data_IF_809160916341
#
_entry.id   IF_809160916341
#
_cell.length_a   1.000
_cell.length_b   1.000
_cell.length_c   1.000
_cell.angle_alpha   90.00
_cell.angle_beta   90.00
_cell.angle_gamma   90.00
#
_symmetry.space_group_name_H-M   'P 1'
#
loop_
_entity.id
_entity.type
_entity.pdbx_description
1 polymer ?
#
# COMPACT_ATOMS: atom_id res chain seq x y z
N UNK A 1 5.95 31.78 11.47
CA UNK A 1 6.87 32.32 12.82
C UNK A 1 5.38 32.33 14.05
N UNK A 2 6.10 32.04 15.57
CA UNK A 2 5.20 31.84 16.09
C UNK A 2 4.13 33.46 16.79
N UNK A 3 3.88 33.31 17.26
CA UNK A 3 2.58 34.52 17.71
C UNK A 3 2.36 34.11 18.93
N UNK A 4 2.96 34.68 19.53
CA UNK A 4 2.08 34.78 21.45
C UNK A 4 1.26 35.60 21.11
N UNK A 5 -0.01 34.88 21.39
CA UNK A 5 -1.18 35.84 22.18
C UNK A 5 -1.25 35.85 23.42
N UNK A 6 -1.55 36.97 23.95
CA UNK A 6 -1.80 36.92 25.27
C UNK A 6 -2.82 36.53 26.25
N UNK A 7 -3.98 36.42 25.61
CA UNK A 7 -5.53 35.88 26.16
C UNK A 7 -5.65 34.20 25.36
N UNK A 8 -6.07 33.39 25.91
CA UNK A 8 -6.44 32.06 26.04
C UNK A 8 -7.19 31.84 24.97
N UNK A 9 -8.08 32.88 25.23
CA UNK A 9 -9.93 33.03 24.29
C UNK A 9 -9.36 33.23 22.93
N UNK A 10 -8.24 33.74 22.79
CA UNK A 10 -7.81 34.12 20.85
C UNK A 10 -7.23 33.03 20.42
N UNK A 11 -6.13 32.08 21.74
CA UNK A 11 -5.60 31.49 21.17
C UNK A 11 -6.42 29.54 20.80
N UNK A 12 -7.61 29.88 21.83
CA UNK A 12 -8.16 29.06 21.58
C UNK A 12 -8.83 28.97 20.35
N UNK A 13 -9.56 30.02 19.75
CA UNK A 13 -10.21 31.12 18.96
C UNK A 13 -9.75 30.77 17.27
N UNK A 14 -8.42 30.14 17.36
CA UNK A 14 -7.60 30.66 16.08
C UNK A 14 -7.49 29.03 15.60
N UNK A 15 -7.81 27.88 16.67
CA UNK A 15 -7.83 26.28 16.38
C UNK A 15 -8.51 25.80 15.14
N UNK A 16 -8.73 24.64 14.59
CA UNK A 16 -9.62 24.24 13.97
C UNK A 16 -10.54 24.06 14.35
N UNK A 17 -11.10 22.81 15.31
CA UNK A 17 -12.41 22.52 15.61
C UNK A 17 -12.34 22.32 17.53
N UNK A 18 -13.83 22.87 17.92
CA UNK A 18 -14.34 23.42 19.24
C UNK A 18 -14.29 21.75 20.67
N UNK A 19 -13.91 20.47 19.80
CA UNK A 19 -13.02 19.42 20.43
C UNK A 19 -11.50 19.89 20.61
N UNK A 20 -10.71 20.55 19.59
CA UNK A 20 -9.82 21.02 20.25
C UNK A 20 -9.13 22.30 20.24
N UNK A 21 -10.19 23.15 21.02
CA UNK A 21 -10.43 24.42 21.32
C UNK A 21 -10.55 24.53 22.85
N UNK A 22 -10.59 24.08 23.74
CA UNK A 22 -10.54 23.91 24.86
C UNK A 22 -8.84 23.86 25.66
N UNK A 23 -8.59 24.14 26.61
CA UNK A 23 -7.56 24.33 28.01
C UNK A 23 -7.68 23.94 29.18
N UNK A 24 -7.06 22.37 29.72
CA UNK A 24 -6.99 22.09 31.12
C UNK A 24 -6.46 22.69 31.85
N UNK A 25 -6.43 23.43 33.11
CA UNK A 25 -5.54 23.89 33.98
C UNK A 25 -5.05 22.81 35.07
N UNK A 26 -4.27 23.42 35.58
CA UNK A 26 -3.03 22.59 36.54
C UNK A 26 -4.21 21.61 37.77
N UNK A 27 -5.32 22.68 37.86
CA UNK A 27 -6.04 22.14 38.87
C UNK A 27 -7.15 21.17 38.36
N UNK A 28 -7.32 20.58 37.54
CA UNK A 28 -8.14 19.85 36.18
C UNK A 28 -9.39 20.76 35.90
N UNK A 29 -9.39 22.22 36.21
CA UNK A 29 -10.65 22.73 35.31
C UNK A 29 -10.14 23.23 34.40
N UNK A 30 -11.38 23.14 33.45
CA UNK A 30 -11.31 23.37 31.95
C UNK A 30 -11.88 24.50 31.21
N UNK A 31 -11.42 25.46 30.50
CA UNK A 31 -11.53 26.51 29.61
C UNK A 31 -12.19 25.90 28.68
N UNK A 32 -13.87 26.10 28.10
CA UNK A 32 -14.58 25.62 26.88
C UNK A 32 -15.13 26.85 26.79
N UNK A 33 -14.36 27.74 25.26
CA UNK A 33 -15.36 29.09 25.53
C UNK A 33 -16.18 29.12 23.93
N UNK A 34 -15.60 27.21 23.59
CA UNK A 34 -16.79 27.11 22.14
C UNK A 34 -17.58 25.85 22.16
N UNK A 35 -17.67 25.50 23.23
CA UNK A 35 -18.86 24.51 24.08
C UNK A 35 -17.78 23.16 23.08
N UNK A 36 -17.00 22.53 23.33
CA UNK A 36 -16.00 21.57 22.80
C UNK A 36 -16.50 20.11 23.79
N UNK A 37 -16.56 20.37 24.88
CA UNK A 37 -17.07 19.33 25.90
C UNK A 37 -18.91 19.03 25.44
N UNK A 38 -19.14 19.96 24.92
CA UNK A 38 -21.15 19.31 24.24
C UNK A 38 -20.61 18.32 22.81
N UNK A 39 -19.72 19.34 22.33
CA UNK A 39 -19.40 18.50 20.67
C UNK A 39 -18.67 17.53 20.74
N UNK A 40 -17.83 17.04 22.01
CA UNK A 40 -17.36 15.80 22.49
C UNK A 40 -18.08 14.83 23.01
N UNK A 41 -19.04 15.38 23.68
CA UNK A 41 -19.82 14.58 24.07
C UNK A 41 -20.89 13.54 23.10
N UNK A 42 -21.45 14.54 22.03
CA UNK A 42 -22.17 14.12 21.42
C UNK A 42 -21.30 13.59 19.87
N UNK A 43 -19.98 13.59 19.99
CA UNK A 43 -19.49 13.21 18.91
C UNK A 43 -19.79 13.69 17.56
N UNK A 44 -19.36 14.91 17.29
CA UNK A 44 -19.47 15.64 16.97
C UNK A 44 -18.05 16.88 16.28
N UNK A 45 -17.77 16.87 14.91
CA UNK A 45 -16.95 17.37 14.57
C UNK A 45 -17.63 18.81 14.21
N UNK A 46 -16.79 19.93 14.73
CA UNK A 46 -17.15 21.06 14.61
C UNK A 46 -16.24 22.55 14.49
N UNK A 47 -15.97 22.92 13.33
CA UNK A 47 -15.31 24.22 13.10
C UNK A 47 -15.71 25.07 14.22
N UNK A 48 -14.27 25.38 14.69
CA UNK A 48 -14.25 26.99 16.07
C UNK A 48 -14.85 28.41 14.72
N UNK A 49 -15.46 29.26 14.95
CA UNK A 49 -16.31 30.30 14.60
C UNK A 49 -16.74 29.94 13.34
N UNK A 50 -16.81 30.57 12.50
CA UNK A 50 -17.20 30.42 10.63
C UNK A 50 -16.19 29.41 9.83
N UNK A 51 -16.80 28.70 9.48
CA UNK A 51 -15.99 27.62 8.83
C UNK A 51 -15.70 27.76 7.29
N UNK A 52 -16.67 28.53 6.36
CA UNK A 52 -15.78 28.99 5.27
C UNK A 52 -14.67 30.20 5.77
N UNK A 53 -14.40 31.08 6.35
CA UNK A 53 -13.50 32.20 6.97
C UNK A 53 -12.36 30.63 7.22
N UNK A 54 -12.42 29.84 7.83
CA UNK A 54 -11.42 29.12 8.23
C UNK A 54 -10.85 27.61 7.65
N UNK A 55 -11.59 27.52 6.42
CA UNK A 55 -10.75 26.94 5.21
C UNK A 55 -10.46 27.67 4.56
N UNK A 56 -10.62 29.27 4.27
CA UNK A 56 -9.81 29.88 3.61
C UNK A 56 -8.52 30.62 4.06
N UNK A 57 -8.09 30.16 5.14
CA UNK A 57 -7.18 30.97 6.09
C UNK A 57 -5.97 29.47 5.99
N UNK A 58 -6.93 28.00 6.01
CA UNK A 58 -5.73 27.30 6.08
C UNK A 58 -6.99 25.48 5.18
N UNK A 59 -6.95 25.41 4.14
CA UNK A 59 -7.57 24.58 3.76
C UNK A 59 -7.28 23.22 4.22
N UNK A 60 -6.14 22.73 4.50
CA UNK A 60 -5.96 21.71 5.09
C UNK A 60 -6.80 21.34 6.44
N UNK A 61 -7.54 21.99 7.14
CA UNK A 61 -8.55 22.02 8.11
C UNK A 61 -9.21 20.91 7.68
N UNK A 62 -9.96 21.21 6.60
CA UNK A 62 -11.01 20.37 5.69
C UNK A 62 -10.71 18.96 5.43
N UNK A 63 -9.44 18.00 5.13
CA UNK A 63 -8.88 17.43 5.49
C UNK A 63 -8.77 16.50 6.56
N UNK A 64 -8.18 17.43 7.90
CA UNK A 64 -8.10 17.56 9.02
C UNK A 64 -9.94 16.92 9.89
N UNK A 65 -10.61 17.40 9.40
CA UNK A 65 -12.13 17.12 9.70
C UNK A 65 -12.25 15.87 9.39
N UNK A 66 -12.39 15.51 8.36
CA UNK A 66 -12.52 13.76 7.78
C UNK A 66 -11.69 12.89 8.60
N UNK A 67 -10.18 13.14 8.86
CA UNK A 67 -9.55 12.31 9.22
C UNK A 67 -9.66 12.30 10.58
N UNK A 68 -10.51 13.56 11.64
CA UNK A 68 -10.99 13.16 12.85
C UNK A 68 -12.01 12.80 13.01
N UNK A 69 -12.83 12.42 12.01
CA UNK A 69 -14.01 11.70 11.91
C UNK A 69 -13.69 10.14 11.78
N UNK A 70 -12.93 9.93 11.06
CA UNK A 70 -12.27 8.47 10.73
C UNK A 70 -11.59 8.03 11.83
N UNK A 71 -10.94 8.62 12.76
CA UNK A 71 -9.94 8.17 14.29
C UNK A 71 -11.01 8.27 15.07
N UNK A 72 -11.94 9.21 15.48
CA UNK A 72 -12.33 9.36 16.60
C UNK A 72 -14.18 8.74 16.67
N UNK A 73 -14.65 8.31 15.03
CA UNK A 73 -15.40 8.07 14.62
C UNK A 73 -17.25 9.12 15.08
N UNK A 74 -16.32 10.23 14.92
CA UNK A 74 -17.91 11.57 15.34
C UNK A 74 -18.20 11.84 13.95
N UNK A 75 -19.18 12.53 13.84
CA UNK A 75 -19.78 12.91 12.57
C UNK A 75 -19.38 14.20 12.16
N UNK A 76 -19.55 15.02 11.25
CA UNK A 76 -19.29 16.26 10.98
C UNK A 76 -20.04 16.95 11.29
N UNK A 77 -20.23 18.45 11.42
CA UNK A 77 -21.38 18.96 11.68
C UNK A 77 -21.59 19.53 10.58
N UNK A 78 -22.94 19.64 10.26
CA UNK A 78 -23.89 19.95 8.70
C UNK A 78 -22.82 20.98 8.43
N UNK A 79 -23.39 22.65 9.15
CA UNK A 79 -22.77 23.29 8.53
C UNK A 79 -20.86 23.32 8.32
N UNK A 80 -20.11 22.79 8.89
CA UNK A 80 -18.86 22.38 8.70
C UNK A 80 -18.62 21.29 7.66
N UNK A 81 -19.61 20.82 7.53
CA UNK A 81 -19.75 19.54 6.26
C UNK A 81 -20.41 20.31 4.53
N UNK A 82 -21.18 20.81 4.77
CA UNK A 82 -21.79 21.99 3.98
C UNK A 82 -19.90 22.90 2.80
N UNK A 83 -19.63 23.49 3.97
CA UNK A 83 -18.49 24.35 4.15
C UNK A 83 -16.93 24.10 3.28
N UNK A 84 -16.88 22.48 3.54
CA UNK A 84 -16.30 21.72 3.38
C UNK A 84 -16.36 21.64 1.51
N UNK A 85 -17.08 21.31 1.26
CA UNK A 85 -17.85 20.57 -0.67
C UNK A 85 -17.64 21.78 -0.76
N UNK A 86 -18.44 22.91 -0.43
CA UNK A 86 -18.02 24.79 -1.20
C UNK A 86 -16.32 25.39 -1.16
N UNK A 87 -15.46 24.94 -0.20
CA UNK A 87 -14.22 25.23 -0.27
C UNK A 87 -13.52 24.07 -0.70
N UNK A 88 -13.71 22.60 -1.33
CA UNK A 88 -13.05 21.70 -1.64
C UNK A 88 -11.46 22.00 -2.82
N UNK A 89 -12.13 23.10 -3.25
CA UNK A 89 -11.10 23.37 -4.45
C UNK A 89 -9.79 23.89 -4.02
N UNK A 90 -9.64 24.16 -2.69
CA UNK A 90 -8.82 25.33 -2.09
C UNK A 90 -7.88 23.88 -1.41
N UNK A 91 -8.11 22.64 -1.95
CA UNK A 91 -7.31 21.83 -1.31
C UNK A 91 -6.28 21.74 -2.29
N UNK A 92 -6.45 21.81 -3.65
CA UNK A 92 -5.44 21.76 -4.84
C UNK A 92 -3.89 22.68 -4.39
N UNK A 93 -3.94 24.00 -3.78
CA UNK A 93 -3.23 24.66 -3.50
C UNK A 93 -1.85 24.25 -2.11
N UNK A 94 -2.83 23.15 -1.83
CA UNK A 94 -1.87 22.41 -0.39
C UNK A 94 -0.45 21.66 -1.07
N UNK A 95 0.73 21.63 -0.37
CA UNK A 95 1.54 20.91 -0.46
C UNK A 95 1.32 19.34 -0.26
N UNK A 96 1.71 18.28 -1.37
CA UNK A 96 1.27 17.09 -1.24
C UNK A 96 1.78 16.62 -0.30
N UNK A 97 2.66 17.03 0.70
CA UNK A 97 2.94 16.43 1.70
C UNK A 97 2.39 16.70 3.13
N UNK A 98 1.70 17.93 2.95
CA UNK A 98 0.57 18.22 4.17
C UNK A 98 -0.77 17.33 3.66
N UNK A 99 -1.19 17.45 2.55
CA UNK A 99 -1.89 15.91 1.89
C UNK A 99 -2.04 14.57 2.73
N UNK A 100 -0.52 14.14 2.11
CA UNK A 100 -0.37 12.96 2.58
C UNK A 100 -0.13 12.60 3.79
N UNK A 101 0.22 13.84 5.08
CA UNK A 101 -0.03 13.34 5.61
C UNK A 101 -1.11 12.95 6.79
N UNK A 102 -2.19 13.81 5.92
CA UNK A 102 -3.76 13.63 6.55
C UNK A 102 -3.92 12.46 6.07
N UNK A 103 -4.18 12.10 4.89
CA UNK A 103 -4.10 11.25 4.05
C UNK A 103 -3.95 10.05 4.73
N UNK A 104 -2.72 9.58 4.96
CA UNK A 104 -1.72 8.49 5.93
C UNK A 104 -2.38 8.33 7.22
N UNK A 105 -2.78 9.18 8.13
CA UNK A 105 -3.47 9.41 9.26
C UNK A 105 -4.92 8.88 9.09
N UNK A 106 -5.59 9.17 8.17
CA UNK A 106 -7.20 8.58 7.81
C UNK A 106 -6.96 6.94 7.17
N UNK A 107 -6.09 6.77 6.50
CA UNK A 107 -5.88 5.46 5.70
C UNK A 107 -5.23 4.54 6.92
N UNK A 108 -4.69 4.71 8.35
CA UNK A 108 -4.27 3.97 9.23
C UNK A 108 -5.23 4.17 10.14
N UNK A 109 -6.51 5.30 10.44
CA UNK A 109 -7.70 4.63 11.46
C UNK A 109 -8.50 3.83 11.12
N UNK A 110 -8.98 3.57 12.31
CA UNK A 110 -10.32 2.81 12.54
C UNK A 110 -11.22 2.58 11.33
N UNK A 111 -11.60 3.94 10.47
CA UNK A 111 -12.16 4.19 9.50
C UNK A 111 -11.77 4.34 8.33
N UNK A 112 -10.36 3.42 7.61
CA UNK A 112 -9.48 3.82 6.54
C UNK A 112 -10.69 4.15 5.22
N UNK A 113 -11.70 3.61 5.21
CA UNK A 113 -12.88 3.58 3.94
C UNK A 113 -13.40 5.24 3.89
N UNK A 114 -13.32 6.33 4.92
CA UNK A 114 -13.00 7.59 5.03
C UNK A 114 -13.01 8.21 3.83
N UNK A 115 -11.48 7.78 3.53
CA UNK A 115 -10.69 8.04 1.92
C UNK A 115 -11.67 8.46 0.89
N UNK A 116 -12.65 7.57 0.90
CA UNK A 116 -13.49 7.79 -0.15
C UNK A 116 -14.49 8.49 -0.19
N UNK A 117 -14.50 9.06 0.84
CA UNK A 117 -14.98 10.42 0.86
C UNK A 117 -14.32 11.66 0.13
N UNK A 118 -13.10 11.61 1.05
CA UNK A 118 -12.44 12.81 0.46
C UNK A 118 -11.64 12.70 -1.02
N UNK A 119 -11.64 11.62 -1.21
CA UNK A 119 -11.64 11.59 -2.77
C UNK A 119 -12.70 12.29 -3.51
N UNK A 120 -13.91 11.30 -3.30
CA UNK A 120 -15.12 11.93 -3.96
C UNK A 120 -15.56 13.73 -4.07
N UNK A 121 -14.81 13.68 -2.51
CA UNK A 121 -15.07 15.55 -2.48
C UNK A 121 -13.75 16.24 -2.92
N UNK A 122 -12.59 15.22 -4.01
CA UNK A 122 -11.78 16.48 -4.17
C UNK A 122 -10.79 16.88 -3.34
N UNK A 123 -10.61 16.41 -2.21
CA UNK A 123 -9.89 16.98 -1.15
C UNK A 123 -8.13 16.13 -1.41
N UNK A 124 -8.33 15.46 -1.70
CA UNK A 124 -6.71 14.72 -2.45
C UNK A 124 -6.06 15.19 -3.31
N UNK A 125 -6.87 16.06 -4.22
CA UNK A 125 -6.40 16.68 -5.35
C UNK A 125 -5.28 17.08 -5.58
N UNK A 126 -4.21 17.72 -4.77
CA UNK A 126 -3.05 17.87 -4.90
C UNK A 126 -2.06 16.98 -5.28
N UNK A 127 -2.83 15.67 -4.67
CA UNK A 127 -2.08 14.61 -4.86
C UNK A 127 -2.46 13.91 -6.44
N UNK A 128 -3.18 14.47 -6.94
CA UNK A 128 -3.76 14.49 -8.77
C UNK A 128 -4.47 12.96 -8.75
N UNK A 129 -5.17 12.75 -7.32
CA UNK A 129 -6.23 11.69 -7.33
C UNK A 129 -7.56 12.60 -6.66
N UNK A 130 -8.65 12.11 -7.64
CA UNK A 130 -10.04 12.65 -7.34
C UNK A 130 -10.88 11.11 -8.17
N UNK A 131 -12.02 11.18 -7.02
CA UNK A 131 -13.41 10.31 -7.91
C UNK A 131 -13.72 9.28 -6.63
N UNK A 132 -15.10 8.48 -6.97
CA UNK A 132 -15.81 7.98 -6.41
C UNK A 132 -15.03 6.43 -6.07
N UNK A 133 -14.38 5.86 -5.27
CA UNK A 133 -13.63 4.12 -5.25
C UNK A 133 -14.14 3.96 -3.74
N UNK A 134 -15.06 2.53 -4.12
CA UNK A 134 -15.28 1.46 -3.16
C UNK A 134 -13.92 1.38 -2.08
N UNK A 135 -13.65 1.94 -1.49
CA UNK A 135 -12.66 1.64 -0.19
C UNK A 135 -12.80 0.51 1.24
N UNK A 136 -14.27 -0.04 0.87
CA UNK A 136 -14.48 -1.09 2.25
C UNK A 136 -13.83 -1.85 2.98
N UNK A 137 -13.08 -2.39 1.38
CA UNK A 137 -11.93 -3.57 1.79
C UNK A 137 -10.38 -2.82 2.58
N UNK A 138 -10.43 -2.09 3.11
CA UNK A 138 -9.52 -1.26 3.69
C UNK A 138 -9.42 -1.91 5.29
N UNK A 139 -10.99 -1.88 5.37
CA UNK A 139 -11.61 -2.47 6.98
C UNK A 139 -10.51 -3.69 7.37
N UNK A 140 -10.67 -4.79 6.41
CA UNK A 140 -10.17 -5.97 6.31
C UNK A 140 -8.73 -6.47 6.61
N UNK A 141 -8.06 -5.14 6.79
CA UNK A 141 -6.32 -4.73 6.55
C UNK A 141 -6.13 -4.46 7.99
N UNK A 142 -4.96 -5.07 8.64
CA UNK A 142 -4.53 -4.19 9.46
C UNK A 142 -3.91 -2.87 9.35
N UNK A 143 -4.12 -2.21 10.61
CA UNK A 143 -3.93 -0.72 10.34
C UNK A 143 -2.13 -0.70 10.50
N UNK A 144 -1.28 -1.20 9.36
CA UNK A 144 -0.09 -0.99 9.08
C UNK A 144 0.36 -0.60 7.99
N UNK A 145 0.84 0.79 7.87
CA UNK A 145 1.27 1.64 6.58
C UNK A 145 1.45 0.68 5.11
N UNK A 146 2.74 -0.35 5.56
CA UNK A 146 3.04 -0.97 4.64
C UNK A 146 1.63 -1.65 3.48
N UNK A 147 1.21 -2.71 4.39
CA UNK A 147 0.10 -3.39 3.98
C UNK A 147 -1.35 -2.48 3.24
N UNK A 148 -1.58 -1.05 4.18
CA UNK A 148 -2.44 -0.18 3.88
C UNK A 148 -2.66 0.41 2.52
N UNK A 149 -1.49 1.07 2.22
CA UNK A 149 -1.06 1.42 1.09
C UNK A 149 -1.05 0.79 -0.10
N UNK A 150 -0.54 -0.81 0.16
CA UNK A 150 -0.89 -2.46 -1.03
C UNK A 150 -2.22 -1.85 -1.46
N UNK A 151 -3.05 -2.51 -0.38
CA UNK A 151 -4.18 -2.41 -0.46
C UNK A 151 -4.99 -1.35 -1.51
N UNK A 152 -4.55 -0.25 -0.92
CA UNK A 152 -4.69 1.46 -1.31
C UNK A 152 -5.06 1.24 -2.96
N UNK A 153 -3.62 0.37 -3.91
CA UNK A 153 -3.21 0.61 -4.97
C UNK A 153 -4.01 -0.38 -5.43
N UNK A 154 -3.98 -1.80 -4.96
CA UNK A 154 -5.04 -2.53 -5.11
C UNK A 154 -6.13 -2.24 -5.90
N UNK A 155 -7.22 -1.53 -4.26
CA UNK A 155 -8.48 -0.76 -5.02
C UNK A 155 -8.32 0.61 -5.84
N UNK A 156 -7.40 0.97 -6.07
CA UNK A 156 -7.21 1.99 -7.58
C UNK A 156 -5.78 1.90 -7.82
N UNK A 157 -5.92 1.06 -9.29
CA UNK A 157 -4.91 0.68 -9.71
C UNK A 157 -3.96 1.19 -10.43
N UNK A 158 -4.93 2.78 -10.82
CA UNK A 158 -4.58 4.14 -11.42
C UNK A 158 -3.50 4.92 -10.41
N UNK A 159 -3.66 4.83 -9.00
CA UNK A 159 -2.83 5.66 -7.98
C UNK A 159 -1.65 5.94 -8.38
N UNK A 160 -1.10 6.80 -8.40
CA UNK A 160 0.03 7.51 -8.83
C UNK A 160 0.52 7.59 -7.40
N UNK A 161 1.50 6.71 -6.69
CA UNK A 161 1.82 6.74 -5.16
C UNK A 161 3.16 7.83 -5.00
N UNK A 162 3.52 8.25 -6.36
CA UNK A 162 4.93 9.02 -5.45
C UNK A 162 4.22 10.71 -5.58
N UNK A 163 3.13 10.58 -6.13
CA UNK A 163 2.64 11.80 -5.63
C UNK A 163 2.32 12.33 -4.32
N UNK A 164 2.13 11.52 -3.72
CA UNK A 164 1.90 11.24 -2.05
C UNK A 164 3.30 11.32 -1.36
N UNK A 165 4.76 11.29 -2.05
CA UNK A 165 5.75 11.91 -1.34
C UNK A 165 6.11 10.64 -0.66
N UNK A 166 5.76 9.46 -0.53
CA UNK A 166 6.13 8.57 0.76
C UNK A 166 7.52 7.48 0.48
N UNK A 167 8.00 7.35 1.03
CA UNK A 167 9.65 6.45 0.64
C UNK A 167 9.72 5.84 -0.31
N UNK A 168 10.47 5.46 -1.38
CA UNK A 168 10.60 5.23 -2.27
C UNK A 168 10.41 3.34 -1.95
N UNK A 169 10.84 3.23 -0.61
CA UNK A 169 11.11 1.81 -0.35
C UNK A 169 9.68 1.24 -0.49
N UNK A 170 8.65 1.82 0.26
CA UNK A 170 7.15 1.68 0.31
C UNK A 170 6.22 2.27 -0.97
N UNK A 171 6.69 3.03 -1.57
CA UNK A 171 6.20 3.30 -3.13
C UNK A 171 6.19 1.20 -3.79
N UNK A 172 7.96 1.56 -4.03
CA UNK A 172 7.96 0.02 -4.61
C UNK A 172 7.42 -1.48 -3.85
N UNK A 173 7.50 -1.67 -2.85
CA UNK A 173 6.84 -2.55 -1.71
C UNK A 173 5.33 -2.88 -2.10
N UNK A 174 4.52 -1.95 -2.30
CA UNK A 174 2.93 -1.65 -2.33
C UNK A 174 2.53 -1.75 -3.66
N UNK A 175 3.62 -1.26 -4.43
CA UNK A 175 3.17 -1.73 -6.00
C UNK A 175 3.64 -3.19 -6.35
N UNK A 176 4.67 -3.68 -5.59
CA UNK A 176 5.16 -5.10 -5.99
C UNK A 176 3.90 -6.02 -5.59
N UNK A 177 3.25 -5.45 -4.08
CA UNK A 177 2.51 -6.52 -3.33
C UNK A 177 0.69 -6.52 -3.84
N UNK A 178 0.75 -5.05 -4.59
CA UNK A 178 -0.59 -5.13 -5.16
C UNK A 178 -0.67 -5.62 -6.79
N UNK A 179 0.54 -5.87 -7.46
CA UNK A 179 0.94 -6.61 -8.38
C UNK A 179 0.44 -8.13 -8.53
N UNK A 180 1.29 -8.60 -7.31
CA UNK A 180 1.34 -10.07 -7.07
C UNK A 180 0.02 -10.47 -5.83
N UNK A 181 -1.15 -9.56 -5.32
CA UNK A 181 -2.09 -9.63 -4.78
C UNK A 181 -2.91 -10.53 -5.34
N UNK A 182 -3.14 -11.69 -4.65
CA UNK A 182 -4.79 -12.23 -4.70
C UNK A 182 -5.92 -12.10 -3.58
N UNK A 183 -6.76 -12.66 -3.47
CA UNK A 183 -7.99 -12.37 -2.44
C UNK A 183 -7.58 -14.05 -1.46
N UNK A 184 -6.71 -15.00 -2.26
CA UNK A 184 -6.38 -15.99 -1.59
C UNK A 184 -5.38 -16.63 -2.46
N UNK A 185 -4.19 -17.23 -1.65
CA UNK A 185 -3.36 -18.08 -1.80
C UNK A 185 -3.59 -19.69 -1.65
N UNK A 186 -3.01 -20.33 -2.55
CA UNK A 186 -2.60 -22.13 -1.71
C UNK A 186 -1.44 -22.21 -1.19
N UNK A 187 -1.08 -22.77 -0.50
CA UNK A 187 0.43 -23.49 -0.07
C UNK A 187 1.45 -22.89 -1.04
N UNK A 188 1.21 -23.06 -2.40
CA UNK A 188 2.15 -23.33 -3.00
C UNK A 188 2.32 -22.60 -3.53
N UNK A 189 1.39 -21.26 -3.82
CA UNK A 189 1.48 -20.62 -4.67
C UNK A 189 2.00 -19.25 -3.74
N UNK A 190 2.19 -18.95 -2.40
CA UNK A 190 2.53 -18.34 -1.22
C UNK A 190 4.13 -18.70 -1.08
N UNK A 191 4.06 -19.86 -1.62
CA UNK A 191 5.45 -20.43 -1.61
C UNK A 191 6.39 -20.04 -2.59
N UNK A 192 5.47 -20.13 -3.80
CA UNK A 192 5.98 -19.49 -5.15
C UNK A 192 6.16 -17.89 -4.95
N UNK A 193 5.62 -16.84 -4.34
CA UNK A 193 5.44 -15.41 -4.16
C UNK A 193 6.58 -15.10 -3.03
N UNK A 194 6.98 -16.16 -2.44
CA UNK A 194 8.16 -15.78 -1.59
C UNK A 194 9.49 -15.56 -1.82
N UNK A 195 9.69 -17.18 -2.51
CA UNK A 195 11.00 -17.32 -3.75
C UNK A 195 11.01 -15.94 -4.35
N UNK A 196 10.08 -15.83 -5.39
CA UNK A 196 10.09 -15.07 -6.38
C UNK A 196 10.06 -12.93 -6.02
N UNK A 197 9.54 -12.73 -4.84
CA UNK A 197 8.76 -11.25 -4.67
C UNK A 197 10.06 -11.27 -3.47
N UNK A 198 10.71 -12.29 -2.48
CA UNK A 198 10.84 -12.06 -1.07
C UNK A 198 10.18 -12.34 -0.06
N UNK A 199 10.76 -12.41 0.97
CA UNK A 199 9.66 -12.28 2.24
C UNK A 199 9.00 -11.02 2.49
N UNK A 200 9.52 -9.73 2.41
CA UNK A 200 9.02 -8.74 2.68
C UNK A 200 7.24 -8.51 1.97
N UNK A 201 7.71 -8.65 0.28
CA UNK A 201 6.24 -8.65 -0.39
C UNK A 201 5.69 -9.83 -0.02
N UNK A 202 5.62 -11.03 0.19
CA UNK A 202 4.98 -12.12 0.66
C UNK A 202 4.47 -11.74 2.01
N UNK A 203 5.10 -10.95 2.94
CA UNK A 203 4.67 -10.86 3.80
C UNK A 203 3.09 -9.82 4.00
N UNK A 204 3.40 -8.60 3.16
CA UNK A 204 2.19 -7.76 3.00
C UNK A 204 1.30 -8.66 1.96
N UNK A 205 1.53 -8.97 0.78
CA UNK A 205 0.60 -9.94 0.29
C UNK A 205 -0.24 -11.33 1.24
N UNK A 206 0.72 -11.76 2.21
CA UNK A 206 -0.42 -12.43 3.24
C UNK A 206 -1.27 -11.84 3.94
N UNK A 207 -1.06 -10.72 4.60
CA UNK A 207 -1.73 -9.71 5.26
C UNK A 207 -2.80 -9.39 4.53
N UNK A 208 -2.79 -8.84 3.24
CA UNK A 208 -4.09 -8.38 2.06
C UNK A 208 -5.11 -9.89 2.13
N UNK A 209 -4.51 -10.44 2.31
CA UNK A 209 -5.50 -12.06 1.86
C UNK A 209 -5.85 -12.32 3.80
N UNK A 210 -5.06 -12.37 4.39
CA UNK A 210 -5.73 -12.37 5.48
C UNK A 210 -4.97 -13.99 5.90
N UNK A 211 -3.80 -14.22 5.45
CA UNK A 211 -3.01 -15.60 5.39
C UNK A 211 -1.85 -15.90 6.09
N UNK A 212 -1.67 -14.70 6.75
CA UNK A 212 -0.26 -14.34 7.92
C UNK A 212 -0.07 -15.84 8.05
N UNK A 213 -1.17 -16.46 8.91
CA UNK A 213 -0.44 -18.08 9.94
C UNK A 213 0.10 -19.05 8.82
N UNK A 214 -0.32 -19.06 7.57
CA UNK A 214 -0.07 -19.93 6.18
C UNK A 214 1.39 -19.19 6.17
N UNK A 215 1.42 -18.34 6.10
CA UNK A 215 3.23 -17.97 5.43
C UNK A 215 4.37 -17.79 6.77
N UNK A 216 3.58 -17.82 7.93
CA UNK A 216 4.73 -18.31 9.41
C UNK A 216 4.66 -19.73 9.37
N UNK A 217 3.68 -20.68 9.12
CA UNK A 217 3.87 -21.69 8.88
C UNK A 217 5.02 -22.45 7.89
N UNK A 218 4.40 -21.75 6.94
CA UNK A 218 6.09 -22.04 5.48
C UNK A 218 7.06 -21.33 6.10
N UNK A 219 7.40 -20.41 6.63
CA UNK A 219 8.76 -19.78 7.25
C UNK A 219 9.63 -21.00 7.93
N UNK A 220 8.71 -21.40 9.16
CA UNK A 220 8.86 -21.91 9.87
C UNK A 220 8.91 -23.70 9.42
N UNK A 221 9.39 -24.09 8.52
CA UNK A 221 8.81 -25.17 8.18
C UNK A 221 10.05 -25.67 7.89
N UNK A 222 10.70 -24.76 7.40
CA UNK A 222 12.51 -24.92 7.04
C UNK A 222 12.64 -25.58 5.41
N UNK A 223 11.26 -25.40 4.71
CA UNK A 223 11.92 -25.99 3.22
C UNK A 223 12.00 -24.71 2.29
N UNK A 224 12.95 -24.90 1.44
CA UNK A 224 13.42 -24.47 0.40
C UNK A 224 12.74 -23.44 -0.03
N UNK A 225 12.58 -22.05 0.49
CA UNK A 225 11.78 -21.04 -0.34
C UNK A 225 12.89 -19.91 -1.14
N UNK A 226 14.20 -20.40 -1.29
CA UNK A 226 15.18 -19.31 -2.20
C UNK A 226 16.09 -20.53 -2.74
N UNK A 227 16.70 -19.17 -3.90
CA UNK A 227 18.18 -19.86 -4.21
C UNK A 227 19.06 -20.29 -3.63
N UNK A 228 18.89 -19.41 -1.82
CA UNK A 228 20.48 -20.18 -1.74
C UNK A 228 19.86 -20.75 -0.29
N UNK A 229 18.67 -21.33 -0.84
CA UNK A 229 18.26 -22.91 0.53
C UNK A 229 18.18 -24.17 -0.66
N UNK A 230 18.78 -23.87 -1.67
CA UNK A 230 18.87 -25.40 -2.69
C UNK A 230 20.22 -25.88 -2.11
N UNK A 231 20.26 -26.91 -2.07
CA UNK A 231 21.62 -27.99 -1.58
C UNK A 231 22.82 -27.88 -2.96
N UNK A 232 22.60 -26.86 -3.93
CA UNK A 232 23.67 -26.78 -5.16
C UNK A 232 23.45 -25.20 -5.23
N UNK A 233 24.45 -25.16 -6.06
CA UNK A 233 24.18 -23.81 -6.28
C UNK A 233 25.47 -23.42 -7.49
N UNK A 234 25.70 -22.08 -7.99
CA UNK A 234 26.20 -21.68 -9.64
C UNK A 234 27.57 -22.44 -9.72
N UNK A 235 28.80 -23.03 -8.51
CA UNK A 235 29.72 -23.61 -8.75
C UNK A 235 29.36 -25.37 -9.44
N UNK A 236 28.05 -25.84 -8.86
CA UNK A 236 28.52 -26.74 -8.94
C UNK A 236 27.65 -27.41 -10.96
N UNK A 237 27.64 -26.47 -11.71
CA UNK A 237 27.37 -26.46 -12.70
C UNK A 237 28.47 -25.46 -13.54
N UNK A 238 29.54 -26.32 -13.52
CA UNK A 238 30.94 -25.55 -14.14
C UNK A 238 30.72 -25.31 -15.77
N UNK A 239 29.69 -26.31 -16.31
CA UNK A 239 29.61 -25.83 -17.90
C UNK A 239 28.46 -24.52 -18.22
N UNK A 240 27.77 -24.44 -17.32
CA UNK A 240 27.08 -23.13 -17.18
C UNK A 240 27.75 -22.11 -16.60
N UNK A 241 27.56 -20.95 -17.23
CA UNK A 241 27.95 -19.97 -16.66
C UNK A 241 26.99 -18.52 -16.84
N UNK A 242 27.19 -17.67 -16.29
CA UNK A 242 26.28 -16.44 -15.66
C UNK A 242 24.90 -16.37 -16.01
N UNK A 243 24.28 -16.38 -17.03
CA UNK A 243 22.74 -16.41 -17.12
C UNK A 243 21.68 -17.96 -16.89
N UNK A 244 22.87 -18.45 -18.03
CA UNK A 244 22.27 -20.00 -17.78
C UNK A 244 22.51 -20.65 -16.83
N UNK A 245 23.49 -20.58 -15.72
CA UNK A 245 23.41 -20.70 -14.62
C UNK A 245 22.50 -20.48 -13.30
N UNK A 246 21.97 -19.47 -13.57
CA UNK A 246 21.14 -18.78 -12.92
C UNK A 246 19.70 -18.75 -13.94
N UNK A 247 19.59 -19.46 -14.57
CA UNK A 247 18.10 -20.41 -15.24
C UNK A 247 17.93 -21.41 -14.65
N UNK A 248 19.16 -21.98 -14.65
CA UNK A 248 18.98 -23.38 -14.16
C UNK A 248 18.62 -23.51 -12.56
N UNK A 249 19.10 -22.57 -11.84
CA UNK A 249 18.86 -22.51 -10.43
C UNK A 249 17.20 -21.99 -9.83
N UNK A 250 17.30 -21.13 -11.07
CA UNK A 250 15.34 -20.84 -10.63
C UNK A 250 14.79 -22.46 -11.06
N UNK A 251 15.07 -22.73 -12.13
CA UNK A 251 14.31 -24.00 -12.99
C UNK A 251 14.09 -25.01 -11.84
N UNK A 252 15.39 -25.09 -10.95
CA UNK A 252 15.36 -26.38 -10.14
C UNK A 252 14.86 -25.37 -8.75
N UNK A 253 14.95 -24.45 -8.73
CA UNK A 253 13.70 -23.89 -7.14
C UNK A 253 12.54 -23.98 -7.51
N UNK A 254 11.92 -23.57 -8.58
CA UNK A 254 10.42 -24.19 -9.17
C UNK A 254 10.16 -25.58 -8.82
N UNK A 255 10.83 -26.71 -9.13
CA UNK A 255 10.89 -28.43 -8.57
C UNK A 255 10.84 -28.38 -7.28
N UNK A 256 11.64 -27.60 -6.57
CA UNK A 256 12.15 -27.75 -5.17
C UNK A 256 10.83 -27.17 -4.47
N UNK A 257 10.68 -26.26 -4.96
CA UNK A 257 9.10 -25.41 -4.38
C UNK A 257 7.74 -26.45 -4.88
N UNK A 258 7.92 -27.69 -5.56
CA UNK A 258 6.76 -28.11 -5.31
C UNK A 258 7.01 -29.80 -4.81
N UNK A 259 8.31 -29.99 -4.34
CA UNK A 259 8.73 -31.43 -4.36
C UNK A 259 10.05 -30.73 -3.84
N UNK A 260 9.48 -30.66 -1.72
CA UNK A 260 10.75 -29.91 -1.27
C UNK A 260 11.28 -31.14 -0.80
N UNK A 261 11.22 -32.88 -0.61
CA UNK A 261 12.07 -33.74 -0.77
C UNK A 261 13.09 -34.11 -1.34
N UNK A 262 12.62 -33.16 -2.36
CA UNK A 262 14.17 -33.63 -3.63
C UNK A 262 15.70 -32.63 -3.50
N UNK A 263 15.16 -31.19 -1.96
CA UNK A 263 16.22 -30.43 -2.07
C UNK A 263 17.37 -31.07 -1.40
N UNK A 264 17.99 -32.54 -2.41
CA UNK A 264 18.75 -32.31 -2.45
C UNK A 264 20.33 -32.60 -3.67
N UNK A 265 21.53 -32.55 -2.98
CA UNK A 265 22.60 -32.27 -3.63
C UNK A 265 22.57 -33.08 -5.14
N UNK A 266 22.19 -34.58 -4.80
CA UNK A 266 22.74 -35.33 -6.00
C UNK A 266 20.86 -35.80 -6.74
N UNK A 267 20.12 -35.53 -6.38
CA UNK A 267 18.75 -35.29 -7.30
C UNK A 267 18.99 -33.95 -8.02
N UNK A 268 19.40 -32.92 -7.35
CA UNK A 268 19.42 -31.70 -8.18
C UNK A 268 20.35 -31.69 -9.25
N UNK A 269 21.32 -32.11 -9.23
CA UNK A 269 22.51 -32.54 -10.11
C UNK A 269 22.06 -33.77 -11.23
N UNK A 270 21.61 -34.73 -11.07
CA UNK A 270 21.04 -35.38 -12.01
C UNK A 270 19.39 -34.78 -12.66
N UNK A 271 18.73 -34.01 -12.37
CA UNK A 271 17.85 -33.13 -13.19
C UNK A 271 18.40 -32.26 -13.62
N UNK A 272 19.53 -31.52 -13.45
CA UNK A 272 20.03 -30.74 -14.16
C UNK A 272 20.66 -30.94 -15.43
N UNK A 273 21.16 -32.02 -15.44
CA UNK A 273 21.91 -33.26 -16.54
C UNK A 273 20.74 -33.43 -17.74
N UNK A 274 19.56 -33.90 -17.21
CA UNK A 274 18.63 -34.55 -17.78
C UNK A 274 17.73 -33.50 -18.38
N UNK A 275 17.75 -32.17 -18.26
CA UNK A 275 17.06 -31.37 -18.15
C UNK A 275 18.15 -30.12 -19.65
N UNK A 276 19.65 -30.66 -19.09
CA UNK A 276 20.74 -29.82 -20.46
C UNK A 276 20.95 -30.81 -21.46
N UNK A 277 20.57 -31.72 -21.55
CA UNK A 277 20.66 -33.00 -22.89
C UNK A 277 19.34 -32.98 -23.64
N UNK A 278 18.23 -32.69 -22.80
CA UNK A 278 17.23 -32.25 -23.85
C UNK A 278 16.96 -31.02 -24.63
N UNK A 279 17.47 -29.92 -24.14
CA UNK A 279 17.64 -28.52 -24.49
C UNK A 279 18.74 -29.05 -25.96
N UNK A 280 19.43 -30.00 -26.28
CA UNK A 280 20.21 -30.22 -27.70
C UNK A 280 19.37 -31.26 -28.46
N UNK A 281 18.32 -31.39 -28.11
CA UNK A 281 17.20 -32.76 -29.18
C UNK A 281 16.63 -31.70 -29.91
N UNK A 282 15.91 -30.18 -29.27
CA UNK A 282 15.16 -29.27 -29.97
C UNK A 282 15.68 -28.63 -30.97
N UNK A 283 17.09 -28.45 -30.93
CA UNK A 283 17.61 -27.25 -31.69
C UNK A 283 18.31 -27.56 -33.05
N UNK A 284 17.27 -28.85 -33.60
CA UNK A 284 17.96 -28.90 -34.79
C UNK A 284 16.99 -29.39 -35.63
N UNK A 285 15.73 -28.62 -36.36
CA UNK A 285 14.80 -28.81 -37.50
C UNK A 285 15.28 -27.93 -37.96
N UNK A 286 16.56 -27.84 -38.96
CA UNK A 286 16.32 -27.33 -39.89
C UNK A 286 15.30 -26.59 -40.54
N UNK A 287 15.99 -25.21 -40.86
CA UNK A 287 15.18 -24.29 -41.58
C UNK A 287 15.87 -23.74 -42.95
N UNK A 288 16.24 -25.29 -43.52
CA UNK A 288 16.34 -24.95 -44.73
C UNK A 288 16.22 -25.68 -46.20
N UNK A 289 15.56 -24.42 -47.09
CA UNK A 289 14.69 -24.53 -48.30
C UNK A 289 13.53 -24.58 -48.34
N UNK A 290 12.66 -23.17 -48.66
CA UNK A 290 11.52 -22.87 -49.35
C UNK A 290 12.00 -21.57 -49.75
N UNK A 291 12.78 -21.30 -50.77
CA UNK A 291 13.01 -20.39 -51.85
C UNK A 291 13.74 -20.49 -52.89
N UNK A 292 12.87 -21.36 -53.76
CA UNK A 292 13.02 -21.35 -55.25
C UNK A 292 11.40 -22.24 -55.75
N UNK A 293 10.48 -21.05 -55.99
CA UNK A 293 9.48 -21.62 -57.01
C UNK A 293 8.20 -20.62 -57.16
N UNK A 294 8.56 -19.37 -57.29
CA UNK A 294 7.38 -18.65 -58.51
C UNK A 294 8.32 -17.52 -58.92
N UNK A 295 8.58 -17.17 -60.01
CA UNK A 295 8.97 -16.13 -61.41
C UNK A 295 7.94 -17.52 -62.27
N UNK A 296 7.55 -16.96 -62.90
CA UNK A 296 6.87 -17.04 -63.71
C UNK A 296 5.15 -17.63 -63.87
N UNK A 297 4.64 -16.72 -64.27
CA UNK A 297 3.76 -16.61 -65.41
C UNK A 297 2.34 -15.74 -64.41
N UNK A 298 2.33 -14.10 -65.37
CA UNK A 298 1.18 -13.45 -66.32
C UNK A 298 0.72 -12.47 -65.20
#
# INVERSE_FOLDING_TARGET
GVVFVPNLTEDLARRDFTINAMAMHLDGSITDCFNGKADLKRGIIRCVGDPERRFREDALRMLRAWRFSAQLGFSIEEHTARAILENAGLCRLLSRERVCAEAEKTLLSPRPETLSVMLREGLLAACGIEGDYELHALKTVSAEADARWAMLKVLIPKLDMQQFRLPSRRVQLAETAAAAYRPSYARQELKALLAASGEEVARVCAKLSNQEALLEEILQSGECVSLRGLAVNGRDFPALQGRSAGEMLRRLLDHVLAFPEDNNRQTLLRLAEEWSGNSDADGHKDVGDVKRQQKDTL
#
